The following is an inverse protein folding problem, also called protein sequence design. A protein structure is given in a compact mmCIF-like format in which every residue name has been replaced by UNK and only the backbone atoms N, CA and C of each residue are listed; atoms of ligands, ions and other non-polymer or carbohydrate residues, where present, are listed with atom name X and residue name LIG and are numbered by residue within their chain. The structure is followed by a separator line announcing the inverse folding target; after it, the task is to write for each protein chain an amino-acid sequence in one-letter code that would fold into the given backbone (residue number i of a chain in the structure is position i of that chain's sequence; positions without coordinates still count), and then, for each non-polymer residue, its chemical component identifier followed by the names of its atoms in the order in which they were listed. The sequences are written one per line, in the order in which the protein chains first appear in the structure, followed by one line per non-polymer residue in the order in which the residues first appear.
data_IF_968462479837
#
_entry.id   IF_968462479837
#
_cell.length_a   1.000
_cell.length_b   1.000
_cell.length_c   1.000
_cell.angle_alpha   90.00
_cell.angle_beta   90.00
_cell.angle_gamma   90.00
#
_symmetry.space_group_name_H-M   'P 1'
#
loop_
_entity.id
_entity.type
_entity.pdbx_description
1 polymer ?
#
# COMPACT_ATOMS: atom_id res chain seq x y z
N UNK A 1 -1.31 -10.29 26.86
CA UNK A 1 -0.48 -9.34 26.26
C UNK A 1 -1.30 -8.04 27.23
N UNK A 2 -0.77 -7.31 27.52
CA UNK A 2 -0.72 -5.48 27.87
C UNK A 2 -1.63 -5.10 26.23
N UNK A 3 -3.05 -4.20 26.87
CA UNK A 3 -3.32 -3.96 25.36
C UNK A 3 -2.51 -2.69 24.82
N UNK A 4 -2.68 -2.59 24.05
CA UNK A 4 -1.57 -1.49 22.89
C UNK A 4 -2.53 -0.57 22.04
N UNK A 5 -1.99 0.53 21.91
CA UNK A 5 -2.46 1.36 20.52
C UNK A 5 -2.00 1.33 19.51
N UNK A 6 -2.49 0.52 18.52
CA UNK A 6 -2.16 0.46 17.41
C UNK A 6 -2.77 1.35 16.12
N UNK A 7 -2.13 2.25 15.50
CA UNK A 7 -2.79 2.89 14.14
C UNK A 7 -2.34 1.93 13.15
N UNK A 8 -3.48 1.78 12.11
CA UNK A 8 -3.19 1.28 11.19
C UNK A 8 -3.36 3.30 9.84
N UNK A 9 -2.28 3.08 9.02
CA UNK A 9 -1.97 3.68 8.23
C UNK A 9 -2.31 3.00 6.63
N UNK A 10 -3.19 3.57 5.98
CA UNK A 10 -3.58 3.02 4.53
C UNK A 10 -4.38 4.27 3.90
N UNK A 11 -3.80 3.94 2.83
CA UNK A 11 -4.12 5.45 1.21
C UNK A 11 -4.49 4.54 -0.10
N UNK A 12 -5.36 5.05 -0.61
CA UNK A 12 -5.74 4.30 -2.00
C UNK A 12 -7.29 3.98 -2.19
N UNK A 13 -7.30 2.89 -2.49
CA UNK A 13 -8.70 1.99 -2.76
C UNK A 13 -9.31 1.25 -1.74
N UNK A 14 -10.37 0.96 -1.77
CA UNK A 14 -11.38 -0.26 -0.94
C UNK A 14 -10.42 -1.28 -0.57
N UNK A 15 -9.85 -1.61 -1.78
CA UNK A 15 -8.86 -3.15 -1.41
C UNK A 15 -7.19 -2.76 -0.85
N UNK A 16 -7.35 -1.73 -0.47
CA UNK A 16 -6.00 -1.18 0.12
C UNK A 16 -6.13 -1.21 1.65
N UNK A 17 -7.54 -1.23 2.13
CA UNK A 17 -8.13 -0.76 3.30
C UNK A 17 -8.91 -1.34 3.89
N UNK A 18 -10.02 -1.99 3.30
CA UNK A 18 -10.61 -3.26 4.01
C UNK A 18 -10.19 -4.40 4.23
N UNK A 19 -9.18 -4.88 3.89
CA UNK A 19 -8.29 -6.31 4.01
C UNK A 19 -7.62 -5.66 5.52
N UNK A 20 -7.38 -4.70 5.67
CA UNK A 20 -6.49 -3.91 6.87
C UNK A 20 -7.79 -4.01 8.31
N UNK A 21 -8.87 -3.56 7.97
CA UNK A 21 -9.78 -3.46 8.78
C UNK A 21 -10.17 -4.72 9.31
N UNK A 22 -10.29 -5.86 8.28
CA UNK A 22 -10.91 -7.30 9.24
C UNK A 22 -9.37 -7.61 10.15
N UNK A 23 -7.92 -7.19 9.68
CA UNK A 23 -6.97 -7.24 10.71
C UNK A 23 -7.37 -6.33 12.52
N UNK A 24 -7.32 -5.18 12.08
CA UNK A 24 -7.79 -4.39 13.15
C UNK A 24 -9.13 -4.55 13.89
N UNK A 25 -10.37 -5.13 12.95
CA UNK A 25 -11.11 -5.50 14.24
C UNK A 25 -10.45 -7.10 14.83
N UNK A 26 -9.93 -7.88 14.75
CA UNK A 26 -8.98 -9.06 15.17
C UNK A 26 -8.59 -8.59 16.29
N UNK A 27 -8.09 -7.54 15.85
CA UNK A 27 -6.96 -6.85 17.00
C UNK A 27 -7.46 -6.50 18.52
N UNK A 28 -8.99 -5.23 18.08
CA UNK A 28 -9.67 -5.35 18.94
C UNK A 28 -10.29 -6.33 19.84
N UNK A 29 -10.71 -7.04 19.10
CA UNK A 29 -11.00 -8.52 19.95
C UNK A 29 -10.52 -9.61 20.52
N UNK A 30 -9.34 -9.04 20.62
CA UNK A 30 -7.70 -9.26 21.15
C UNK A 30 -7.82 -8.42 22.79
N UNK A 31 -8.16 -7.40 22.59
CA UNK A 31 -8.40 -6.34 23.65
C UNK A 31 -7.32 -4.94 23.27
N UNK A 32 -7.22 -4.70 22.10
CA UNK A 32 -6.18 -3.83 21.68
C UNK A 32 -6.72 -2.61 22.00
N UNK A 33 -6.07 -1.02 21.40
CA UNK A 33 -7.49 0.03 20.76
C UNK A 33 -6.72 0.15 19.38
N UNK A 34 -7.99 0.04 18.59
CA UNK A 34 -7.40 0.21 17.27
C UNK A 34 -8.16 1.62 16.33
N UNK A 35 -7.23 2.26 15.25
CA UNK A 35 -7.43 3.39 14.95
C UNK A 35 -7.11 3.36 13.74
N UNK A 36 -7.50 3.88 12.65
CA UNK A 36 -7.21 4.20 11.41
C UNK A 36 -7.03 5.47 10.80
N UNK A 37 -5.58 5.74 10.37
CA UNK A 37 -5.46 7.12 9.71
C UNK A 37 -5.29 6.40 7.90
N UNK A 38 -6.75 7.24 7.48
CA UNK A 38 -6.62 7.00 5.86
C UNK A 38 -7.31 8.19 5.54
N UNK A 39 -7.32 8.29 3.94
CA UNK A 39 -7.74 9.08 3.47
C UNK A 39 -9.27 9.72 3.58
N UNK A 40 -9.76 10.68 4.14
CA UNK A 40 -11.40 11.05 4.60
C UNK A 40 -12.35 10.67 3.70
N UNK A 41 -12.23 10.10 2.22
CA UNK A 41 -13.25 9.37 1.54
C UNK A 41 -13.35 7.84 1.60
N UNK A 42 -12.20 7.22 2.60
CA UNK A 42 -12.51 5.73 3.33
C UNK A 42 -13.09 5.55 4.64
N UNK A 43 -13.52 7.04 5.30
CA UNK A 43 -14.07 7.15 6.70
C UNK A 43 -15.40 6.60 6.84
N UNK A 44 -16.46 6.36 5.72
CA UNK A 44 -17.52 5.55 5.75
C UNK A 44 -17.35 4.15 5.82
N UNK A 45 -16.59 3.55 4.47
CA UNK A 45 -15.91 2.13 5.06
C UNK A 45 -15.40 1.32 6.44
N UNK A 46 -14.28 2.65 7.01
CA UNK A 46 -13.94 2.20 8.12
C UNK A 46 -14.96 2.44 9.32
N UNK A 47 -15.71 3.43 9.53
CA UNK A 47 -16.79 3.92 10.61
C UNK A 47 -17.71 2.96 10.32
N UNK A 48 -18.45 3.47 9.28
CA UNK A 48 -19.80 3.03 9.08
C UNK A 48 -19.64 1.40 8.94
N UNK A 49 -18.87 0.85 7.97
CA UNK A 49 -18.96 -0.59 7.43
C UNK A 49 -18.05 -1.50 8.70
N UNK A 50 -17.28 -1.07 9.08
CA UNK A 50 -16.06 -1.90 10.08
C UNK A 50 -16.23 -1.53 11.71
N UNK A 51 -16.74 -0.58 11.82
CA UNK A 51 -16.86 0.04 13.36
C UNK A 51 -15.59 0.88 13.92
N UNK A 52 -14.55 0.91 13.22
CA UNK A 52 -13.39 1.23 13.74
C UNK A 52 -13.64 3.03 13.81
N UNK A 53 -12.44 3.34 14.74
CA UNK A 53 -11.96 4.33 15.28
C UNK A 53 -11.24 4.93 13.85
N UNK A 54 -11.16 6.47 13.39
CA UNK A 54 -11.10 6.98 12.23
C UNK A 54 -10.41 8.63 12.78
N UNK A 55 -9.31 8.91 12.22
CA UNK A 55 -8.21 10.04 12.13
C UNK A 55 -7.99 10.15 10.23
N UNK A 56 -8.08 11.14 10.02
CA UNK A 56 -8.01 12.04 8.75
C UNK A 56 -6.61 12.15 8.44
N UNK A 57 -6.13 11.55 7.21
CA UNK A 57 -5.05 11.96 6.19
C UNK A 57 -5.31 13.07 5.25
N UNK A 58 -4.96 14.13 5.26
CA UNK A 58 -4.78 14.91 3.95
C UNK A 58 -4.48 14.45 2.33
N UNK A 59 -5.42 15.10 1.91
CA UNK A 59 -4.72 14.63 0.21
C UNK A 59 -5.97 13.38 0.07
N UNK A 60 -5.79 12.94 -1.43
CA UNK A 60 -6.87 12.02 -2.04
C UNK A 60 -5.85 11.17 -2.82
N UNK A 61 -4.88 10.03 -2.39
CA UNK A 61 -4.12 9.35 -3.67
C UNK A 61 -4.70 9.19 -4.71
N UNK A 62 -5.89 8.40 -4.38
CA UNK A 62 -7.03 7.71 -5.50
C UNK A 62 -8.06 8.27 -5.72
N UNK A 63 -8.18 9.39 -5.85
CA UNK A 63 -9.45 10.22 -5.95
C UNK A 63 -9.82 10.42 -7.47
N UNK A 64 -8.72 10.34 -8.40
CA UNK A 64 -8.70 10.28 -10.07
C UNK A 64 -9.34 8.99 -10.38
N UNK A 65 -9.57 7.88 -9.76
CA UNK A 65 -10.43 6.83 -9.94
C UNK A 65 -11.67 7.52 -9.87
N UNK A 66 -12.43 7.72 -9.38
CA UNK A 66 -13.17 8.11 -9.21
C UNK A 66 -13.83 9.75 -9.85
N UNK A 67 -13.33 10.23 -11.19
CA UNK A 67 -13.32 11.22 -12.29
C UNK A 67 -13.63 10.34 -13.40
N UNK A 68 -15.05 11.17 -13.88
CA UNK A 68 -15.02 10.12 -15.32
C UNK A 68 -13.90 11.06 -16.77
N UNK A 69 -13.27 11.98 -16.29
CA UNK A 69 -13.09 12.52 -17.17
C UNK A 69 -11.04 11.55 -17.27
N UNK A 70 -11.07 10.92 -16.52
CA UNK A 70 -9.38 10.28 -15.94
C UNK A 70 -10.44 8.97 -16.15
N UNK A 71 -11.68 8.35 -16.07
CA UNK A 71 -11.89 6.99 -16.57
C UNK A 71 -11.12 6.35 -18.40
N UNK A 72 -11.58 7.63 -19.06
CA UNK A 72 -11.31 7.53 -20.56
C UNK A 72 -9.49 7.62 -20.74
N UNK A 73 -9.25 8.52 -20.03
CA UNK A 73 -7.50 8.54 -19.81
C UNK A 73 -6.88 7.19 -19.58
N UNK A 74 -7.46 7.07 -18.66
CA UNK A 74 -6.83 5.60 -18.03
C UNK A 74 -6.95 4.15 -19.23
N UNK A 75 -8.46 4.37 -19.74
CA UNK A 75 -8.39 3.01 -21.07
C UNK A 75 -7.24 3.00 -21.57
N UNK A 76 -7.02 4.35 -22.67
CA UNK A 76 -6.24 4.69 -23.23
C UNK A 76 -4.73 4.94 -23.08
N UNK A 77 -4.20 4.64 -21.89
CA UNK A 77 -2.90 5.11 -21.22
C UNK A 77 -2.16 3.63 -21.19
N UNK A 78 -0.60 3.69 -21.73
CA UNK A 78 0.13 2.99 -21.31
C UNK A 78 0.58 3.25 -19.87
N UNK A 79 1.34 1.87 -19.26
CA UNK A 79 1.70 2.48 -18.13
C UNK A 79 2.54 3.50 -17.65
N UNK A 80 3.24 4.28 -18.70
CA UNK A 80 4.08 5.86 -18.57
C UNK A 80 2.75 6.73 -18.12
N UNK A 81 1.91 6.65 -19.18
CA UNK A 81 0.61 7.48 -19.09
C UNK A 81 0.06 7.48 -18.10
N UNK A 82 -0.20 6.44 -17.22
CA UNK A 82 -0.89 6.28 -15.80
C UNK A 82 0.12 7.21 -14.86
N UNK A 83 1.11 6.71 -14.99
CA UNK A 83 1.87 7.34 -13.94
C UNK A 83 1.82 8.63 -13.62
N UNK A 84 1.56 9.51 -15.23
CA UNK A 84 1.67 11.32 -15.41
C UNK A 84 0.10 11.54 -15.28
N UNK A 85 -0.63 10.43 -14.87
CA UNK A 85 -1.82 10.99 -14.98
C UNK A 85 -2.03 11.05 -12.91
N UNK A 86 -1.45 10.16 -12.37
CA UNK A 86 -1.57 9.95 -11.04
C UNK A 86 -0.54 11.22 -10.66
N UNK A 87 0.64 11.56 -10.92
CA UNK A 87 1.75 12.34 -10.36
C UNK A 87 0.77 13.94 -11.12
N UNK A 88 -0.25 14.49 -11.97
CA UNK A 88 -0.78 15.25 -12.54
C UNK A 88 -1.96 15.60 -11.18
N UNK A 89 -2.23 14.33 -10.82
CA UNK A 89 -3.90 14.16 -9.74
C UNK A 89 -2.89 14.55 -8.23
N UNK A 90 -1.74 14.31 -8.06
CA UNK A 90 -0.94 14.32 -7.01
C UNK A 90 -0.60 15.76 -6.47
N UNK A 91 -0.52 16.16 -7.76
CA UNK A 91 0.14 18.20 -7.64
C UNK A 91 -1.31 18.73 -7.39
N UNK A 92 -2.51 18.46 -7.00
CA UNK A 92 -3.63 19.04 -6.86
C UNK A 92 -3.27 19.47 -5.61
N UNK A 93 -3.25 18.56 -4.71
CA UNK A 93 -2.92 18.01 -3.50
C UNK A 93 -1.64 19.44 -2.64
N UNK A 94 -1.45 19.96 -1.48
CA UNK A 94 -0.70 20.20 -0.51
C UNK A 94 0.10 18.81 -0.06
N UNK A 95 1.67 18.61 -0.70
CA UNK A 95 2.46 17.50 -0.21
C UNK A 95 3.04 17.93 1.20
N UNK A 96 3.16 18.93 1.51
CA UNK A 96 3.34 19.54 3.04
C UNK A 96 1.96 19.75 4.30
N UNK A 97 0.98 19.48 3.78
CA UNK A 97 -0.07 19.17 4.45
C UNK A 97 -0.30 17.97 4.63
N UNK A 98 -0.25 16.91 3.29
CA UNK A 98 -0.53 15.31 3.48
C UNK A 98 0.42 15.13 4.32
N UNK A 99 1.95 15.91 4.37
CA UNK A 99 2.83 15.03 5.40
C UNK A 99 2.63 15.60 6.82
N UNK A 100 2.28 16.43 6.99
CA UNK A 100 1.99 17.34 7.96
C UNK A 100 0.78 16.29 8.80
N UNK A 101 -0.52 16.05 8.27
CA UNK A 101 -1.38 15.09 8.93
C UNK A 101 -0.96 14.02 9.31
N UNK A 102 0.22 13.02 8.93
CA UNK A 102 -0.10 11.97 9.98
C UNK A 102 1.01 12.12 11.27
N UNK A 103 1.36 13.24 11.20
CA UNK A 103 1.84 13.26 13.18
C UNK A 103 0.84 13.45 14.11
N UNK A 104 -0.62 14.28 13.70
CA UNK A 104 -1.87 14.00 14.49
C UNK A 104 -2.33 12.85 13.99
N UNK A 105 -2.73 12.59 13.26
CA UNK A 105 -3.46 11.11 13.31
C UNK A 105 -2.62 9.73 13.42
N UNK A 106 -1.20 9.72 14.20
CA UNK A 106 -0.72 8.66 14.64
C UNK A 106 -0.15 8.74 16.23
N UNK A 107 -1.03 9.85 16.67
CA UNK A 107 -0.36 10.56 17.79
C UNK A 107 -1.30 9.28 18.89
N UNK A 108 0.05 9.41 19.92
CA UNK A 108 0.01 7.87 20.75
C UNK A 108 -0.25 6.60 20.51
N UNK A 109 0.18 6.15 19.56
CA UNK A 109 0.75 4.94 18.61
C UNK A 109 1.92 4.26 19.23
N UNK A 110 1.40 3.14 20.09
CA UNK A 110 2.41 2.08 20.30
C UNK A 110 3.33 1.28 19.03
N UNK A 111 2.23 0.80 18.12
CA UNK A 111 2.30 0.03 17.26
C UNK A 111 1.85 1.00 15.96
N UNK A 112 2.29 1.24 14.95
CA UNK A 112 2.08 1.85 13.48
C UNK A 112 1.82 0.65 12.26
N UNK A 113 0.82 0.16 11.76
CA UNK A 113 1.04 -0.86 10.75
C UNK A 113 0.17 -0.14 9.67
N UNK A 114 0.92 -0.46 8.67
CA UNK A 114 0.96 0.31 7.61
C UNK A 114 1.17 -0.52 5.96
N UNK A 115 -0.14 -0.19 5.32
CA UNK A 115 0.47 -0.42 3.35
C UNK A 115 1.75 -0.22 2.98
N UNK A 116 1.50 -0.47 1.76
CA UNK A 116 2.69 0.01 0.93
C UNK A 116 3.12 0.80 0.69
N UNK A 117 1.99 1.59 -0.08
CA UNK A 117 1.97 3.06 -0.93
C UNK A 117 2.23 3.98 0.07
N UNK A 118 2.05 4.32 1.74
CA UNK A 118 2.59 5.07 2.58
C UNK A 118 3.50 4.66 3.96
N UNK A 119 4.35 3.44 3.02
CA UNK A 119 5.20 3.14 3.77
C UNK A 119 6.60 4.15 3.97
N UNK A 120 7.07 4.73 3.39
CA UNK A 120 7.79 5.91 3.85
C UNK A 120 7.47 6.90 4.54
N UNK A 121 6.16 7.38 4.41
CA UNK A 121 5.87 8.61 5.18
C UNK A 121 5.32 7.71 6.94
N UNK A 122 4.87 7.36 6.72
CA UNK A 122 4.41 5.99 8.17
C UNK A 122 5.61 5.48 8.68
N UNK A 123 6.65 5.13 8.26
CA UNK A 123 8.15 4.71 8.47
C UNK A 123 8.62 5.94 9.48
N UNK A 124 8.46 6.73 8.65
CA UNK A 124 9.15 8.43 9.21
C UNK A 124 8.26 8.91 10.40
N UNK A 125 6.68 9.20 10.44
CA UNK A 125 5.94 9.17 11.86
C UNK A 125 5.85 8.69 12.94
N UNK A 126 6.31 7.12 12.28
CA UNK A 126 6.46 5.79 13.39
C UNK A 126 8.09 6.30 14.79
N UNK A 127 8.91 6.73 13.32
CA UNK A 127 10.27 7.11 14.06
C UNK A 127 10.05 7.88 14.79
N UNK A 128 9.54 9.51 14.44
CA UNK A 128 9.47 10.36 15.28
C UNK A 128 8.52 10.11 16.70
N UNK A 129 7.78 9.68 16.63
CA UNK A 129 6.75 9.38 17.76
C UNK A 129 7.03 8.09 18.44
N UNK A 130 8.43 7.59 18.58
CA UNK A 130 8.53 6.52 18.91
C UNK A 130 8.07 4.84 19.00
N UNK A 131 7.17 4.87 17.89
CA UNK A 131 6.28 3.68 18.11
C UNK A 131 7.18 2.39 17.22
N UNK A 132 6.61 1.45 17.24
CA UNK A 132 6.74 0.11 16.96
C UNK A 132 6.30 0.07 15.04
N UNK A 133 7.27 0.24 14.21
CA UNK A 133 6.59 0.54 12.57
C UNK A 133 6.34 -1.37 11.86
N UNK A 134 4.99 -1.72 11.85
CA UNK A 134 4.69 -2.71 10.97
C UNK A 134 4.63 -3.16 9.70
N UNK A 135 5.13 -2.89 8.72
CA UNK A 135 5.23 -3.05 7.48
C UNK A 135 3.82 -4.07 6.89
N UNK A 136 2.70 -4.13 6.85
CA UNK A 136 2.00 -5.17 6.69
C UNK A 136 1.14 -4.81 4.77
N UNK A 137 1.92 -5.39 3.99
CA UNK A 137 1.72 -5.07 2.66
C UNK A 137 0.48 -5.86 2.03
N UNK A 138 -0.35 -5.48 1.61
CA UNK A 138 -1.40 -6.56 0.54
C UNK A 138 -0.79 -6.87 -0.81
N UNK A 139 -0.65 -8.16 -1.16
CA UNK A 139 -0.42 -8.38 -2.54
C UNK A 139 1.03 -8.89 -3.07
N UNK A 140 1.70 -8.09 -4.23
CA UNK A 140 3.03 -8.58 -4.69
C UNK A 140 4.05 -7.62 -4.33
N UNK A 141 3.77 -7.45 -2.98
CA UNK A 141 4.83 -6.42 -2.84
C UNK A 141 6.29 -6.89 -2.15
N UNK A 142 7.18 -7.28 -2.99
CA UNK A 142 8.42 -8.66 -2.88
C UNK A 142 9.70 -7.57 -2.40
N UNK A 143 10.36 -7.62 -1.35
CA UNK A 143 11.94 -7.54 -1.21
C UNK A 143 11.93 -7.88 -2.89
N UNK A 144 13.80 -7.21 -2.92
CA UNK A 144 14.62 -7.62 -4.00
C UNK A 144 15.22 -9.06 -4.45
N UNK A 145 14.60 -9.89 -4.96
CA UNK A 145 14.87 -11.18 -4.91
C UNK A 145 15.97 -11.50 -6.12
N UNK A 146 16.27 -12.33 -6.63
CA UNK A 146 16.89 -13.20 -7.74
C UNK A 146 15.78 -13.72 -8.43
N UNK A 147 15.12 -14.36 -7.69
CA UNK A 147 13.97 -15.45 -8.00
C UNK A 147 13.30 -15.21 -9.77
N UNK A 148 12.80 -13.95 -9.54
CA UNK A 148 11.77 -13.35 -10.13
C UNK A 148 11.73 -11.43 -10.65
N UNK A 149 11.41 -11.07 -11.54
CA UNK A 149 11.25 -9.88 -11.60
C UNK A 149 10.59 -9.19 -10.84
N UNK A 150 10.58 -7.86 -10.51
CA UNK A 150 9.31 -7.17 -10.18
C UNK A 150 7.97 -7.27 -11.06
N UNK A 151 6.95 -7.15 -10.94
CA UNK A 151 5.58 -7.21 -11.20
C UNK A 151 5.54 -6.15 -12.36
N UNK A 152 6.26 -5.28 -11.79
CA UNK A 152 5.59 -3.98 -12.94
C UNK A 152 6.78 -4.02 -14.04
N UNK A 153 7.87 -4.59 -13.97
CA UNK A 153 8.73 -4.78 -15.01
C UNK A 153 8.94 -6.24 -15.51
N UNK A 154 8.03 -7.30 -15.35
CA UNK A 154 7.70 -8.71 -16.09
C UNK A 154 7.90 -8.78 -17.50
N UNK A 155 6.95 -7.52 -18.00
CA UNK A 155 6.67 -7.54 -19.30
C UNK A 155 8.34 -6.60 -19.95
N UNK A 156 8.85 -5.95 -19.46
CA UNK A 156 10.24 -5.49 -19.95
C UNK A 156 11.41 -6.00 -19.57
N UNK A 157 11.23 -6.95 -19.30
CA UNK A 157 12.34 -7.62 -18.04
C UNK A 157 11.99 -9.15 -18.15
N UNK A 158 12.93 -9.72 -18.93
CA UNK A 158 12.92 -11.33 -19.17
C UNK A 158 13.52 -11.94 -17.49
N UNK A 159 12.92 -13.22 -17.21
CA UNK A 159 13.50 -13.66 -15.81
C UNK A 159 15.08 -15.18 -16.21
N UNK A 160 15.42 -14.04 -16.81
CA UNK A 160 16.86 -14.94 -17.67
C UNK A 160 18.30 -14.73 -16.52
N UNK A 161 17.97 -13.50 -15.90
CA UNK A 161 19.53 -13.61 -15.02
C UNK A 161 18.92 -13.25 -13.37
N UNK A 162 19.35 -13.63 -12.46
CA UNK A 162 19.46 -13.25 -11.24
C UNK A 162 19.30 -11.91 -10.53
N UNK A 163 20.39 -11.54 -11.42
CA UNK A 163 20.80 -10.40 -10.84
C UNK A 163 19.93 -9.05 -11.56
N UNK A 164 19.69 -9.33 -12.87
CA UNK A 164 18.71 -8.53 -13.28
C UNK A 164 16.95 -8.46 -12.77
N UNK A 165 16.58 -9.16 -12.09
CA UNK A 165 15.34 -9.60 -11.23
C UNK A 165 15.71 -8.57 -9.85
N UNK A 166 16.93 -8.72 -9.19
CA UNK A 166 17.10 -7.90 -8.27
C UNK A 166 17.22 -6.52 -8.22
N UNK A 167 18.20 -6.50 -9.81
CA UNK A 167 17.51 -4.75 -9.93
C UNK A 167 16.44 -4.32 -10.68
N UNK A 168 15.74 -5.08 -11.01
CA UNK A 168 14.04 -4.55 -11.72
C UNK A 168 13.42 -4.51 -10.07
N UNK A 169 13.41 -5.10 -9.24
CA UNK A 169 13.16 -4.69 -8.24
C UNK A 169 13.88 -3.41 -7.57
N UNK A 170 14.82 -3.30 -7.54
CA UNK A 170 15.70 -1.97 -6.87
C UNK A 170 15.28 -0.79 -7.63
N UNK A 171 15.37 -1.03 -8.66
CA UNK A 171 14.53 0.13 -10.07
C UNK A 171 13.48 0.86 -9.31
N UNK A 172 12.41 0.03 -9.73
CA UNK A 172 10.81 0.45 -9.18
C UNK A 172 11.08 0.93 -7.74
N UNK A 173 11.93 0.60 -6.65
CA UNK A 173 11.98 1.26 -5.15
C UNK A 173 12.57 3.13 -5.34
N UNK A 174 13.73 2.78 -6.22
CA UNK A 174 14.25 4.09 -6.60
C UNK A 174 13.58 4.77 -7.30
N UNK A 175 12.44 4.55 -8.30
CA UNK A 175 11.54 5.41 -9.15
C UNK A 175 10.43 5.84 -8.08
N UNK A 176 9.80 5.26 -7.06
CA UNK A 176 8.93 5.66 -6.19
C UNK A 176 9.70 6.66 -5.01
N UNK A 177 10.53 5.87 -4.64
CA UNK A 177 11.42 6.94 -3.74
C UNK A 177 11.69 8.33 -4.40
N UNK A 178 12.26 8.46 -5.66
CA UNK A 178 12.80 9.86 -6.18
C UNK A 178 11.38 10.50 -6.28
N UNK A 179 10.45 10.60 -6.41
CA UNK A 179 9.03 10.92 -6.55
C UNK A 179 8.49 11.69 -5.38
N UNK A 180 9.19 10.96 -4.13
CA UNK A 180 8.66 11.42 -2.90
C UNK A 180 9.86 12.03 -1.86
N UNK A 181 11.28 11.86 -2.33
CA UNK A 181 12.20 12.24 -1.36
C UNK A 181 12.57 13.30 -1.01
N UNK A 182 12.06 14.59 -2.02
CA UNK A 182 12.24 15.88 -1.56
C UNK A 182 11.60 16.49 -0.69
N UNK A 183 10.13 15.77 -0.65
CA UNK A 183 9.37 16.40 0.43
C UNK A 183 9.40 15.72 1.75
N UNK A 184 9.23 14.45 1.67
CA UNK A 184 9.93 13.51 2.98
C UNK A 184 11.10 14.08 3.62
N UNK A 185 12.32 14.48 2.61
CA UNK A 185 13.41 14.54 3.37
C UNK A 185 13.11 15.88 4.04
N UNK A 186 12.70 16.85 3.58
CA UNK A 186 12.55 18.44 4.35
C UNK A 186 11.84 18.60 5.33
N UNK A 187 10.40 17.53 4.96
CA UNK A 187 9.77 17.11 6.41
C UNK A 187 10.31 16.51 7.49
N UNK A 188 11.22 15.47 6.97
CA UNK A 188 11.99 15.14 8.42
C UNK A 188 13.08 16.19 9.26
N UNK A 189 13.66 16.83 8.10
CA UNK A 189 14.37 17.79 8.38
C UNK A 189 13.68 18.59 9.17
N UNK A 190 13.29 19.43 8.69
CA UNK A 190 12.42 20.47 9.49
C UNK A 190 11.34 20.38 10.39
N UNK A 191 10.03 19.90 10.71
CA UNK A 191 9.25 19.63 11.70
C UNK A 191 9.53 18.33 12.45
N UNK A 192 9.80 16.97 12.03
CA UNK A 192 10.52 15.89 12.41
C UNK A 192 11.83 16.04 13.50
N UNK A 193 12.63 17.04 13.09
CA UNK A 193 14.01 16.63 13.35
C UNK A 193 15.04 15.61 13.49
N UNK A 194 14.49 14.22 12.56
CA UNK A 194 14.94 13.40 12.14
C UNK A 194 15.91 13.80 11.04
N UNK A 195 17.01 13.21 10.79
CA UNK A 195 18.19 12.87 9.71
C UNK A 195 17.45 12.53 8.31
N UNK A 196 17.86 13.17 7.15
CA UNK A 196 17.14 12.51 6.28
C UNK A 196 17.70 11.27 5.78
N UNK A 197 16.73 10.46 4.85
CA UNK A 197 16.77 9.40 4.32
C UNK A 197 18.22 9.40 3.08
N UNK A 198 18.92 9.05 3.71
CA UNK A 198 20.14 8.87 2.48
C UNK A 198 19.87 8.07 1.39
N UNK A 199 19.35 6.40 1.38
CA UNK A 199 19.18 5.65 0.78
C UNK A 199 18.30 5.91 -0.67
N UNK A 200 19.00 5.70 -1.86
CA UNK A 200 18.72 5.78 -3.12
C UNK A 200 17.11 4.95 -3.36
N UNK A 201 17.20 4.69 -2.38
CA UNK A 201 15.48 3.26 -2.08
C UNK A 201 14.53 3.62 -1.31
N UNK A 202 14.46 4.98 -0.43
CA UNK A 202 13.78 4.91 0.71
C UNK A 202 13.70 3.99 1.76
N UNK A 203 12.31 4.09 2.42
CA UNK A 203 12.62 2.73 3.59
C UNK A 203 13.20 1.63 3.17
N UNK A 204 13.40 1.02 1.89
CA UNK A 204 13.98 -0.18 1.74
C UNK A 204 15.35 -0.73 2.10
N UNK A 205 15.96 0.18 2.35
CA UNK A 205 17.34 -0.11 3.24
C UNK A 205 17.16 -0.31 4.58
N UNK A 206 15.82 0.27 5.02
CA UNK A 206 15.34 -0.37 6.53
C UNK A 206 15.15 -1.42 6.38
N UNK A 207 13.87 -1.67 5.64
CA UNK A 207 13.23 -3.01 5.51
C UNK A 207 14.37 -3.92 5.48
N UNK A 208 15.47 -4.11 4.42
CA UNK A 208 16.76 -5.12 4.66
C UNK A 208 17.41 -5.14 5.33
N UNK A 209 18.15 -3.81 6.24
CA UNK A 209 19.22 -3.94 7.02
C UNK A 209 18.81 -3.45 8.69
N UNK A 210 17.67 -3.46 8.88
CA UNK A 210 16.95 -3.26 9.83
C UNK A 210 16.41 -4.47 10.54
N UNK A 211 17.21 -5.46 11.36
CA UNK A 211 16.46 -6.64 11.96
C UNK A 211 15.30 -6.98 12.79
N UNK A 212 15.11 -5.94 13.46
CA UNK A 212 13.99 -5.28 14.19
C UNK A 212 12.26 -5.35 13.17
N UNK A 213 12.55 -5.08 11.85
CA UNK A 213 11.67 -5.01 10.54
C UNK A 213 11.34 -6.09 10.33
N UNK A 214 10.05 -6.53 10.65
CA UNK A 214 9.78 -8.05 9.76
C UNK A 214 8.50 -6.89 8.47
N UNK A 215 8.80 -7.52 7.16
CA UNK A 215 7.48 -7.13 7.06
C UNK A 215 6.52 -8.54 6.71
N UNK A 216 5.33 -8.36 6.54
CA UNK A 216 4.16 -9.18 6.68
C UNK A 216 3.27 -9.19 5.57
N UNK A 217 3.55 -9.83 4.42
CA UNK A 217 3.36 -9.79 3.19
C UNK A 217 1.30 -10.41 3.46
N UNK A 218 0.68 -9.83 3.58
CA UNK A 218 -1.18 -10.49 3.33
C UNK A 218 -1.28 -11.18 2.08
N UNK A 219 -0.55 -12.05 1.74
CA UNK A 219 -0.87 -12.76 0.38
C UNK A 219 -0.76 -14.26 0.56
N UNK A 220 -1.11 -14.97 -0.35
CA UNK A 220 -1.01 -16.48 -0.17
C UNK A 220 0.35 -16.42 -1.17
N UNK A 221 1.56 -17.67 -0.55
CA UNK A 221 3.11 -17.99 -0.99
C UNK A 221 2.27 -18.57 -2.57
N UNK A 222 1.30 -18.60 -2.84
CA UNK A 222 1.26 -19.02 -4.46
C UNK A 222 1.46 -17.58 -5.54
N UNK A 223 1.11 -16.79 -4.75
CA UNK A 223 1.41 -15.31 -5.88
C UNK A 223 3.01 -14.69 -5.55
N UNK A 224 4.02 -15.79 -4.63
CA UNK A 224 5.14 -15.67 -4.59
C UNK A 224 6.29 -16.35 -5.50
N UNK A 225 6.48 -15.46 -6.80
CA UNK A 225 7.13 -16.06 -7.69
C UNK A 225 6.66 -17.62 -8.56
N UNK A 226 7.15 -18.18 -9.29
CA UNK A 226 7.28 -19.12 -10.32
C UNK A 226 6.96 -20.44 -9.07
N UNK A 227 8.25 -20.63 -8.14
CA UNK A 227 7.77 -21.67 -7.72
C UNK A 227 6.96 -21.64 -6.00
N UNK A 228 6.23 -20.57 -6.25
CA UNK A 228 5.37 -20.40 -4.80
C UNK A 228 5.64 -20.45 -3.28
N UNK A 229 6.91 -20.24 -2.96
CA UNK A 229 7.74 -20.29 -1.38
C UNK A 229 8.49 -18.68 -1.61
N UNK A 230 8.75 -18.41 -0.40
CA UNK A 230 9.76 -17.54 -0.31
C UNK A 230 10.63 -17.33 -0.52
N UNK A 231 11.66 -16.90 -1.08
CA UNK A 231 12.49 -16.14 -2.12
C UNK A 231 13.64 -16.77 -0.92
N UNK A 232 14.52 -18.08 -1.65
CA UNK A 232 15.78 -18.24 -0.59
C UNK A 232 16.75 -17.40 -0.48
N UNK A 233 16.72 -16.42 -0.83
CA UNK A 233 17.60 -15.43 -0.77
C UNK A 233 17.22 -13.67 -0.07
N UNK A 234 15.99 -14.36 0.87
CA UNK A 234 15.61 -13.32 1.75
C UNK A 234 16.82 -13.86 3.19
N UNK A 235 17.06 -13.24 3.98
CA UNK A 235 17.27 -13.53 5.39
C UNK A 235 15.93 -14.32 6.00
N UNK A 236 16.25 -15.11 7.04
CA UNK A 236 15.48 -15.97 7.46
C UNK A 236 14.56 -15.36 8.62
N UNK A 237 12.87 -15.10 8.37
CA UNK A 237 12.34 -13.99 9.45
C UNK A 237 12.40 -13.14 9.03
N UNK A 238 12.71 -12.49 7.97
CA UNK A 238 12.90 -11.10 7.18
C UNK A 238 11.41 -10.63 6.73
N UNK A 239 10.44 -11.72 6.27
CA UNK A 239 9.40 -11.76 5.68
C UNK A 239 8.56 -12.74 5.86
N UNK A 240 7.47 -12.50 6.38
CA UNK A 240 6.61 -13.47 6.65
C UNK A 240 5.51 -13.46 5.75
N UNK A 241 4.89 -14.43 5.29
CA UNK A 241 3.68 -14.60 4.40
C UNK A 241 2.61 -15.38 5.32
N UNK A 242 1.26 -14.37 5.69
CA UNK A 242 0.65 -14.88 6.38
C UNK A 242 -0.93 -15.04 6.01
N UNK A 243 -0.93 -15.58 4.54
CA UNK A 243 -2.19 -15.65 3.55
C UNK A 243 -2.70 -14.71 3.52
N UNK A 244 -4.44 -14.69 2.81
CA UNK A 244 -5.20 -13.41 2.74
C UNK A 244 -6.01 -13.69 4.12
N UNK A 245 -6.21 -11.71 4.23
CA UNK A 245 -7.21 -11.49 5.66
C UNK A 245 -8.44 -11.88 5.08
N UNK A 246 -8.88 -12.74 5.55
CA UNK A 246 -10.72 -13.34 5.50
C UNK A 246 -11.94 -12.57 6.46
N UNK A 247 -12.55 -11.81 6.56
CA UNK A 247 -13.72 -11.23 7.39
C UNK A 247 -13.93 -12.82 7.94
N UNK A 248 -14.36 -12.50 9.64
CA UNK A 248 -14.41 -13.57 10.32
C UNK A 248 -16.61 -13.77 10.59
N UNK A 249 -16.92 -12.27 9.98
CA UNK A 249 -18.32 -12.06 9.89
C UNK A 249 -18.62 -12.44 8.05
N UNK A 250 -19.78 -12.91 7.67
CA UNK A 250 -20.17 -12.02 6.38
C UNK A 250 -20.11 -11.19 6.19
N UNK A 251 -19.54 -10.46 4.98
CA UNK A 251 -19.85 -9.25 4.69
C UNK A 251 -21.19 -8.67 3.81
N UNK A 252 -21.39 -7.90 3.34
CA UNK A 252 -22.25 -7.19 2.65
C UNK A 252 -21.89 -8.02 1.21
N UNK A 253 -22.76 -8.16 0.56
CA UNK A 253 -22.34 -8.32 -0.98
C UNK A 253 -21.59 -7.27 -1.95
N UNK A 254 -20.42 -7.48 -2.23
CA UNK A 254 -19.81 -6.22 -2.50
C UNK A 254 -20.69 -5.56 -4.12
N UNK A 255 -20.70 -4.44 -3.96
CA UNK A 255 -21.41 -3.73 -5.09
C UNK A 255 -20.85 -4.02 -6.25
N UNK A 256 -21.61 -3.99 -7.20
CA UNK A 256 -21.08 -4.52 -8.49
C UNK A 256 -20.68 -3.93 -8.81
N UNK A 257 -18.65 -4.25 -9.40
CA UNK A 257 -18.29 -3.18 -10.10
C UNK A 257 -18.80 -2.67 -11.18
N UNK A 258 -18.94 -1.54 -11.83
CA UNK A 258 -19.42 -1.56 -13.25
C UNK A 258 -18.07 -1.45 -13.97
N UNK A 259 -18.17 -2.62 -14.32
CA UNK A 259 -17.22 -3.24 -15.06
C UNK A 259 -16.99 -2.64 -16.72
N UNK A 260 -18.05 -1.99 -16.81
CA UNK A 260 -17.94 -1.04 -18.13
C UNK A 260 -17.02 -0.20 -18.16
N UNK A 261 -16.63 0.58 -17.52
CA UNK A 261 -14.91 0.81 -17.83
C UNK A 261 -13.87 -0.25 -18.11
N UNK A 262 -14.10 -1.45 -18.48
CA UNK A 262 -12.83 -2.22 -18.46
C UNK A 262 -13.35 -2.88 -20.21
N UNK A 263 -14.82 -3.10 -20.30
CA UNK A 263 -14.81 -3.18 -21.46
C UNK A 263 -14.52 -2.54 -22.67
N UNK A 264 -14.14 -2.76 -23.85
CA UNK A 264 -13.61 -1.90 -24.62
C UNK A 264 -15.04 -2.12 -25.66
N UNK A 265 -15.80 -0.66 -26.34
CA UNK A 265 -16.78 -0.92 -27.10
C UNK A 265 -16.70 -1.97 -27.85
N UNK A 266 -17.65 -3.21 -27.77
CA UNK A 266 -17.80 -4.06 -28.80
C UNK A 266 -18.74 -3.60 -29.94
N UNK A 267 -18.21 -3.42 -31.09
CA UNK A 267 -18.33 -2.93 -31.87
C UNK A 267 -19.77 -4.07 -32.74
N UNK A 268 -21.01 -3.55 -31.81
CA UNK A 268 -22.43 -3.92 -32.66
C UNK A 268 -23.30 -5.44 -32.40
N UNK A 269 -24.20 -5.62 -31.84
CA UNK A 269 -24.82 -6.34 -31.89
C UNK A 269 -25.38 -7.32 -30.31
N UNK A 270 -26.31 -6.93 -29.34
CA UNK A 270 -26.98 -7.39 -28.42
C UNK A 270 -26.80 -8.77 -28.04
N UNK A 271 -25.95 -9.39 -27.32
CA UNK A 271 -26.25 -9.94 -26.30
C UNK A 271 -25.67 -9.65 -24.66
N UNK A 272 -26.19 -9.55 -23.16
CA UNK A 272 -25.32 -8.62 -21.98
C UNK A 272 -25.03 -10.08 -21.78
N UNK A 273 -23.38 -10.14 -21.49
CA UNK A 273 -22.18 -11.14 -20.58
C UNK A 273 -22.73 -10.59 -19.31
N UNK A 274 -23.59 -11.29 -18.79
CA UNK A 274 -22.81 -11.48 -16.67
C UNK A 274 -21.80 -12.29 -16.83
N UNK A 275 -20.73 -11.81 -16.93
CA UNK A 275 -19.63 -12.35 -16.41
C UNK A 275 -19.42 -12.45 -14.87
N UNK A 276 -19.84 -13.63 -13.90
CA UNK A 276 -19.54 -13.80 -13.15
C UNK A 276 -17.79 -13.96 -12.50
N UNK A 277 -17.12 -12.88 -11.98
CA UNK A 277 -15.78 -12.79 -11.70
C UNK A 277 -15.60 -13.82 -10.37
N UNK A 278 -15.35 -14.64 -9.82
CA UNK A 278 -15.10 -14.76 -8.62
C UNK A 278 -13.33 -15.51 -9.11
N UNK A 279 -12.67 -14.66 -7.91
CA UNK A 279 -11.43 -15.33 -7.54
C UNK A 279 -10.76 -13.79 -6.59
#
# INVERSE_FOLDING_TARGET
MAPKNIVFVSVGTRGDVQPLCIVGQALEALGHTVTFAAERRLEPLITTEFGLAFRPLEGDFCGLLFHDDFHDRFRQSNVVQLLALMDEWANRFDKAAILASYIPALEGADIVISGHLCADESYAAAEYLGATWVPLYLGGFNLPTAEFPHGMMEGFVGSWFGFVNRWSHRFVWSQVWKNKRTAINKWRETQLKLPPVTSPYGVLDALVTNDNIVQYQACSLLLSGPKHQVPLDYTPGKVVYTGFAFPTKPQPEPEMLNVSFILKPQTSVTQTPSILLYH
#
